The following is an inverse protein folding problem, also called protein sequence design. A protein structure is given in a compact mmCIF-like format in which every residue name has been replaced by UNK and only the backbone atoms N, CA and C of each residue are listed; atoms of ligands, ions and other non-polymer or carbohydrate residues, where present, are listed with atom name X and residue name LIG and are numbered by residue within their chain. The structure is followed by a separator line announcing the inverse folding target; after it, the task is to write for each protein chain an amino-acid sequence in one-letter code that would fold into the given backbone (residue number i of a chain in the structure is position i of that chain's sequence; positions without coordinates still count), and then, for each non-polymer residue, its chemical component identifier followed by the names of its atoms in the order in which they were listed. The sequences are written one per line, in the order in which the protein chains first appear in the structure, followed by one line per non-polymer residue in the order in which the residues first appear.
data_IF_616846697954
#
_entry.id   IF_616846697954
#
_cell.length_a   1.000
_cell.length_b   1.000
_cell.length_c   1.000
_cell.angle_alpha   90.00
_cell.angle_beta   90.00
_cell.angle_gamma   90.00
#
_symmetry.space_group_name_H-M   'P 1'
#
loop_
_entity.id
_entity.type
_entity.pdbx_description
1 polymer ?
#
# COMPACT_ATOMS: atom_id res chain seq x y z
N UNK A 1 -37.57 -12.04 23.29
CA UNK A 1 -36.48 -12.11 22.61
C UNK A 1 -35.00 -11.27 23.40
N UNK A 2 -34.06 -12.28 24.40
CA UNK A 2 -33.27 -11.67 25.37
C UNK A 2 -32.65 -10.73 24.42
N UNK A 3 -32.58 -9.50 24.77
CA UNK A 3 -31.66 -8.55 23.88
C UNK A 3 -29.75 -9.16 24.54
N UNK A 4 -29.25 -10.34 24.17
CA UNK A 4 -27.83 -9.98 24.54
C UNK A 4 -27.22 -8.39 24.49
N UNK A 5 -26.36 -8.18 25.43
CA UNK A 5 -25.90 -7.02 25.63
C UNK A 5 -25.65 -6.15 24.63
N UNK A 6 -25.44 -4.88 24.22
CA UNK A 6 -25.31 -4.90 22.59
C UNK A 6 -24.01 -4.06 23.39
N UNK A 7 -22.67 -4.86 22.64
CA UNK A 7 -21.34 -4.08 23.28
C UNK A 7 -20.76 -2.81 21.56
N UNK A 8 -20.28 -1.98 22.93
CA UNK A 8 -19.51 -1.19 21.87
C UNK A 8 -18.36 -1.71 21.34
N UNK A 9 -17.95 -1.62 19.76
CA UNK A 9 -16.32 -2.08 19.56
C UNK A 9 -15.05 -1.64 20.70
N UNK A 10 -14.99 -0.65 21.45
CA UNK A 10 -14.45 -1.29 22.58
C UNK A 10 -14.19 -2.15 23.82
N UNK A 11 -15.67 -2.14 24.08
CA UNK A 11 -15.78 -3.40 25.14
C UNK A 11 -15.65 -4.74 24.75
N UNK A 12 -16.34 -5.11 23.42
CA UNK A 12 -15.76 -5.98 22.29
C UNK A 12 -14.09 -6.52 22.21
N UNK A 13 -13.37 -5.17 22.02
CA UNK A 13 -11.49 -5.02 22.04
C UNK A 13 -11.03 -5.62 23.40
N UNK A 14 -11.74 -4.87 24.76
CA UNK A 14 -11.75 -5.32 26.16
C UNK A 14 -11.49 -6.79 26.39
N UNK A 15 -12.77 -7.33 25.75
CA UNK A 15 -12.99 -8.77 25.97
C UNK A 15 -11.84 -9.87 24.78
N UNK A 16 -11.68 -9.03 23.77
CA UNK A 16 -10.71 -10.00 22.90
C UNK A 16 -9.48 -9.91 23.47
N UNK A 17 -8.80 -9.02 24.11
CA UNK A 17 -7.32 -8.97 25.01
C UNK A 17 -7.75 -9.40 26.16
N UNK A 18 -8.87 -9.46 26.53
CA UNK A 18 -9.05 -10.66 28.20
C UNK A 18 -9.04 -11.68 27.73
N UNK A 19 -9.50 -12.02 26.53
CA UNK A 19 -9.37 -13.35 26.22
C UNK A 19 -8.05 -14.06 26.01
N UNK A 20 -7.28 -13.20 24.93
CA UNK A 20 -6.03 -13.85 25.12
C UNK A 20 -4.77 -13.47 26.08
N UNK A 21 -5.36 -12.66 26.89
CA UNK A 21 -4.36 -12.40 28.52
C UNK A 21 -5.00 -13.73 29.12
N UNK A 22 -6.47 -14.55 28.97
CA UNK A 22 -6.61 -16.08 29.98
C UNK A 22 -6.21 -17.23 29.01
N UNK A 23 -5.41 -16.79 27.92
CA UNK A 23 -4.97 -18.06 27.57
C UNK A 23 -5.86 -18.58 25.53
N UNK A 24 -6.98 -18.26 26.08
CA UNK A 24 -8.29 -18.88 25.00
C UNK A 24 -7.73 -18.00 23.28
N UNK A 25 -7.13 -16.81 23.27
CA UNK A 25 -6.62 -16.74 22.05
C UNK A 25 -5.12 -16.58 21.52
N UNK A 26 -4.96 -16.82 21.05
CA UNK A 26 -3.28 -17.11 20.52
C UNK A 26 -3.14 -15.18 20.35
N UNK A 27 -1.48 -14.48 20.07
CA UNK A 27 -1.47 -13.55 19.44
C UNK A 27 -1.97 -12.57 18.17
N UNK A 28 -2.12 -13.68 17.49
CA UNK A 28 -2.31 -13.96 16.10
C UNK A 28 -3.65 -13.68 15.85
N UNK A 29 -4.53 -14.03 17.12
CA UNK A 29 -5.74 -14.39 16.77
C UNK A 29 -6.51 -13.21 17.10
N UNK A 30 -5.97 -12.58 18.14
CA UNK A 30 -6.16 -10.83 18.99
C UNK A 30 -6.01 -9.98 17.82
N UNK A 31 -4.86 -10.05 17.43
CA UNK A 31 -4.46 -8.75 16.39
C UNK A 31 -5.45 -8.56 14.97
N UNK A 32 -5.95 -9.81 14.59
CA UNK A 32 -6.67 -10.31 13.66
C UNK A 32 -8.27 -9.61 13.61
N UNK A 33 -8.55 -10.08 15.20
CA UNK A 33 -10.08 -9.51 16.10
C UNK A 33 -9.75 -8.26 15.71
N UNK A 34 -8.85 -7.76 16.44
CA UNK A 34 -8.69 -6.66 16.68
C UNK A 34 -8.56 -5.31 15.37
N UNK A 35 -8.27 -5.78 14.29
CA UNK A 35 -8.31 -5.12 13.50
C UNK A 35 -9.18 -5.41 12.29
N UNK A 36 -10.02 -6.46 11.95
CA UNK A 36 -11.23 -6.54 11.78
C UNK A 36 -12.09 -5.63 12.24
N UNK A 37 -12.24 -5.19 13.52
CA UNK A 37 -13.24 -4.18 14.17
C UNK A 37 -12.58 -2.92 13.97
N UNK A 38 -11.57 -2.69 13.26
CA UNK A 38 -10.95 -0.96 13.08
C UNK A 38 -11.14 -1.12 10.97
N UNK A 39 -11.30 -1.94 10.33
CA UNK A 39 -11.40 -2.17 8.95
C UNK A 39 -12.82 -0.84 8.83
N UNK A 40 -13.48 -0.89 9.21
CA UNK A 40 -14.56 0.42 9.19
C UNK A 40 -14.46 1.97 9.53
N UNK A 41 -13.23 2.00 10.13
CA UNK A 41 -12.85 3.14 10.41
C UNK A 41 -11.94 3.73 9.10
N UNK A 42 -11.13 2.74 8.93
CA UNK A 42 -9.72 2.70 7.53
C UNK A 42 -10.66 2.97 5.89
N UNK A 43 -10.14 4.11 5.38
CA UNK A 43 -11.17 4.78 4.03
C UNK A 43 -10.10 4.40 3.44
N UNK A 44 -10.57 4.01 1.87
CA UNK A 44 -9.90 3.29 0.81
C UNK A 44 -8.33 4.22 0.70
N UNK A 45 -8.85 5.85 0.63
CA UNK A 45 -7.59 6.47 0.12
C UNK A 45 -6.08 6.41 1.69
N UNK A 46 -6.30 5.91 2.72
CA UNK A 46 -5.08 5.61 3.52
C UNK A 46 -4.25 4.38 2.97
N UNK A 47 -4.98 3.35 1.74
CA UNK A 47 -4.11 2.13 1.92
C UNK A 47 -4.00 1.70 0.22
N UNK A 48 -4.53 2.78 -0.39
CA UNK A 48 -4.40 2.83 -1.94
C UNK A 48 -2.79 2.55 -2.55
N UNK A 49 -2.64 2.13 -3.23
CA UNK A 49 -1.61 2.62 -4.51
C UNK A 49 -1.67 3.78 -5.23
N UNK A 50 -1.50 5.29 -4.09
CA UNK A 50 -1.49 6.57 -5.09
C UNK A 50 -1.26 6.73 -6.67
N UNK A 51 -2.18 8.03 -7.37
CA UNK A 51 -1.86 7.95 -8.58
C UNK A 51 -0.24 7.78 -9.19
N UNK A 52 0.43 8.33 -8.76
CA UNK A 52 2.11 8.17 -9.52
C UNK A 52 2.81 7.35 -9.32
N UNK A 53 2.32 6.44 -8.52
CA UNK A 53 2.83 4.78 -8.34
C UNK A 53 1.64 3.80 -9.13
N UNK A 54 1.17 4.09 -9.71
CA UNK A 54 0.12 3.13 -10.34
C UNK A 54 0.79 2.74 -12.09
N UNK A 55 1.30 1.48 -11.88
CA UNK A 55 1.91 0.75 -13.06
C UNK A 55 0.39 0.64 -13.88
N UNK A 56 0.09 1.41 -14.95
CA UNK A 56 -0.89 1.33 -16.09
C UNK A 56 -0.23 1.62 -16.99
N UNK A 57 -1.30 1.14 -18.52
CA UNK A 57 -1.17 0.56 -19.89
C UNK A 57 -2.44 1.07 -20.55
N UNK A 58 -1.97 2.32 -21.61
CA UNK A 58 -3.07 2.90 -22.96
C UNK A 58 -3.88 1.97 -23.47
N UNK A 59 -5.15 1.69 -23.33
CA UNK A 59 -6.22 1.18 -24.15
C UNK A 59 -5.70 0.98 -25.33
N UNK A 60 -5.07 1.52 -26.44
CA UNK A 60 -4.94 1.49 -27.71
C UNK A 60 -3.75 0.83 -27.65
N UNK A 61 -2.62 0.34 -26.40
CA UNK A 61 -1.85 -0.81 -27.00
C UNK A 61 -1.44 -2.01 -27.45
N UNK A 62 -0.87 -2.30 -28.16
CA UNK A 62 -0.84 -3.74 -29.09
C UNK A 62 -0.38 -4.90 -27.90
N UNK A 63 -1.08 -6.44 -28.26
CA UNK A 63 -0.53 -7.20 -27.27
C UNK A 63 0.35 -7.46 -26.68
N UNK A 64 1.63 -7.33 -27.91
CA UNK A 64 3.00 -7.76 -27.85
C UNK A 64 3.76 -6.60 -27.49
N UNK A 65 3.54 -5.51 -27.67
CA UNK A 65 3.73 -4.42 -26.50
C UNK A 65 3.31 -4.22 -24.98
N UNK A 66 2.33 -4.78 -24.80
CA UNK A 66 1.73 -4.71 -23.25
C UNK A 66 2.25 -6.15 -22.87
N UNK A 67 2.91 -7.63 -23.39
CA UNK A 67 3.28 -8.35 -22.77
C UNK A 67 4.53 -7.83 -22.52
N UNK A 68 5.40 -7.52 -22.92
CA UNK A 68 7.08 -7.33 -22.67
C UNK A 68 7.17 -6.18 -21.67
N UNK A 69 5.88 -5.54 -20.97
CA UNK A 69 5.97 -4.64 -19.86
C UNK A 69 4.99 -5.32 -18.79
N UNK A 70 4.40 -5.94 -19.37
CA UNK A 70 3.65 -6.81 -17.75
C UNK A 70 4.43 -7.81 -17.71
N UNK A 71 5.15 -8.56 -18.52
CA UNK A 71 6.64 -9.39 -17.97
C UNK A 71 7.38 -8.92 -17.07
N UNK A 72 7.97 -8.01 -17.29
CA UNK A 72 9.15 -6.81 -16.49
C UNK A 72 8.40 -6.77 -14.95
N UNK A 73 6.75 -5.63 -14.99
CA UNK A 73 6.13 -5.25 -14.00
C UNK A 73 5.41 -6.41 -12.56
N UNK A 74 5.67 -7.77 -13.23
CA UNK A 74 5.26 -8.92 -12.77
C UNK A 74 3.43 -8.82 -12.00
N UNK A 75 3.03 -7.96 -12.34
CA UNK A 75 1.43 -7.17 -11.82
C UNK A 75 0.34 -8.73 -12.30
N UNK A 76 -0.63 -8.80 -11.32
CA UNK A 76 -1.55 -10.27 -12.11
C UNK A 76 -2.73 -9.30 -12.83
N UNK A 77 -3.08 -8.22 -12.25
CA UNK A 77 -4.58 -6.97 -13.27
C UNK A 77 -3.43 -5.61 -12.84
N UNK A 78 -3.85 -5.48 -13.98
CA UNK A 78 -2.79 -3.69 -14.67
C UNK A 78 -3.81 -3.01 -14.99
N UNK A 79 -4.25 -1.26 -15.03
CA UNK A 79 -5.44 -0.18 -14.79
C UNK A 79 -4.83 -0.36 -16.33
N UNK A 80 -5.78 0.33 -17.08
CA UNK A 80 -5.96 0.70 -18.58
C UNK A 80 -6.38 1.44 -18.46
N UNK A 81 -5.65 2.58 -18.88
CA UNK A 81 -6.59 4.18 -18.91
C UNK A 81 -6.67 4.42 -20.57
N UNK A 82 -7.67 5.39 -20.67
CA UNK A 82 -7.93 6.37 -21.75
C UNK A 82 -6.37 7.02 -22.02
N UNK A 83 -5.95 6.28 -23.74
CA UNK A 83 -4.85 7.31 -24.16
C UNK A 83 -5.55 8.95 -24.72
N UNK A 84 -6.69 9.52 -24.89
CA UNK A 84 -6.96 10.60 -25.27
C UNK A 84 -6.82 11.64 -24.26
N UNK A 85 -7.00 10.63 -22.28
CA UNK A 85 -7.23 11.56 -21.62
C UNK A 85 -6.42 11.57 -20.67
N UNK A 86 -5.62 10.02 -20.80
CA UNK A 86 -4.33 10.18 -20.03
C UNK A 86 -4.25 9.38 -18.53
N UNK A 87 -2.84 8.96 -17.89
CA UNK A 87 -3.34 7.78 -16.95
C UNK A 87 -4.39 8.27 -15.82
N UNK A 88 -4.85 9.08 -15.75
CA UNK A 88 -5.63 9.79 -14.67
C UNK A 88 -6.94 9.05 -14.84
N UNK A 89 -6.93 8.29 -15.90
CA UNK A 89 -8.39 8.01 -16.68
C UNK A 89 -8.38 6.49 -16.68
N UNK A 90 -8.55 6.05 -15.47
CA UNK A 90 -8.78 4.03 -15.94
C UNK A 90 -9.96 4.02 -16.49
N UNK A 91 -10.34 3.33 -17.64
CA UNK A 91 -11.74 2.68 -18.06
C UNK A 91 -11.48 0.95 -18.09
N UNK A 92 -10.96 0.74 -17.74
CA UNK A 92 -10.27 -0.86 -17.33
C UNK A 92 -9.51 -1.66 -16.69
N UNK A 93 -9.92 -2.45 -16.82
CA UNK A 93 -8.65 -3.87 -16.36
C UNK A 93 -7.92 -5.21 -16.99
N UNK A 94 -6.73 -4.68 -17.03
CA UNK A 94 -6.08 -6.08 -17.79
C UNK A 94 -5.42 -7.42 -17.24
N UNK A 95 -6.02 -8.88 -17.59
CA UNK A 95 -5.89 -9.41 -16.69
C UNK A 95 -4.07 -10.28 -17.06
N UNK A 96 -3.29 -10.42 -16.77
CA UNK A 96 -2.13 -10.85 -17.15
C UNK A 96 -2.28 -12.39 -17.95
N UNK A 97 -2.97 -13.17 -16.72
CA UNK A 97 -3.59 -14.28 -17.68
C UNK A 97 -4.55 -14.42 -18.91
N UNK A 98 -4.80 -13.39 -19.21
CA UNK A 98 -5.73 -13.34 -20.61
C UNK A 98 -4.58 -12.84 -21.67
N UNK A 99 -3.73 -12.30 -20.98
CA UNK A 99 -2.62 -12.04 -22.34
C UNK A 99 -1.89 -13.38 -22.23
N UNK A 100 -1.32 -13.77 -21.21
CA UNK A 100 -0.74 -15.58 -21.29
C UNK A 100 -1.75 -16.22 -22.81
N UNK A 101 -3.04 -16.50 -22.06
CA UNK A 101 -3.94 -17.00 -22.90
C UNK A 101 -4.05 -16.75 -24.60
N UNK A 102 -3.94 -14.87 -25.23
CA UNK A 102 -4.06 -14.87 -26.35
C UNK A 102 -2.48 -15.42 -26.86
N UNK A 103 -1.24 -15.06 -26.40
CA UNK A 103 -0.18 -15.49 -26.48
C UNK A 103 -0.24 -17.11 -26.59
N UNK A 104 -0.62 -17.72 -26.30
CA UNK A 104 -1.04 -18.84 -26.48
C UNK A 104 -1.14 -19.35 -27.60
N UNK A 105 -2.80 -18.84 -27.73
CA UNK A 105 -3.21 -19.06 -29.10
C UNK A 105 -2.55 -18.91 -30.24
N UNK A 106 -1.80 -17.48 -30.17
CA UNK A 106 -1.50 -17.00 -31.23
C UNK A 106 -0.14 -17.90 -31.41
N UNK A 107 0.54 -18.47 -30.64
CA UNK A 107 1.56 -19.52 -30.47
C UNK A 107 1.02 -21.02 -31.09
N UNK A 108 -0.47 -21.35 -31.38
CA UNK A 108 -0.74 -22.51 -31.56
C UNK A 108 -1.10 -22.27 -33.15
N UNK A 109 -1.04 -21.20 -33.48
CA UNK A 109 -1.80 -20.55 -35.12
C UNK A 109 -0.23 -20.53 -36.22
N UNK A 110 0.91 -21.04 -35.34
CA UNK A 110 2.18 -20.76 -36.17
C UNK A 110 1.87 -21.07 -37.66
N UNK A 111 1.23 -22.08 -37.93
CA UNK A 111 1.49 -22.54 -39.50
C UNK A 111 0.08 -21.55 -39.76
N UNK A 112 -0.46 -20.24 -39.80
CA UNK A 112 -1.14 -18.96 -40.16
C UNK A 112 -0.16 -17.94 -39.91
N UNK A 113 0.84 -17.70 -40.32
CA UNK A 113 1.10 -16.48 -40.05
C UNK A 113 0.33 -14.69 -40.21
N UNK A 114 -0.70 -14.99 -40.98
CA UNK A 114 -1.67 -13.87 -41.17
C UNK A 114 -2.53 -13.72 -39.85
N UNK A 115 -2.81 -15.15 -39.15
CA UNK A 115 -3.84 -15.05 -37.96
C UNK A 115 -2.76 -14.52 -37.18
N UNK A 116 -1.60 -15.01 -36.82
CA UNK A 116 -0.88 -14.85 -35.91
C UNK A 116 -0.55 -13.04 -35.38
N UNK A 117 -0.27 -12.44 -36.77
CA UNK A 117 0.07 -10.97 -36.80
C UNK A 117 -1.40 -10.25 -36.07
N UNK A 118 -2.64 -10.99 -36.92
CA UNK A 118 -3.09 -9.98 -36.24
C UNK A 118 -3.93 -9.87 -34.65
N UNK A 119 -2.99 -11.47 -34.12
CA UNK A 119 -3.47 -11.33 -32.68
C UNK A 119 -2.91 -10.64 -31.85
N UNK A 120 -1.09 -10.20 -32.54
CA UNK A 120 -0.25 -9.81 -31.83
C UNK A 120 -0.78 -8.15 -31.82
N UNK A 121 -0.96 -7.55 -33.22
CA UNK A 121 -1.47 -6.48 -33.41
C UNK A 121 -3.54 -6.21 -32.87
N UNK A 122 -3.61 -7.03 -32.16
CA UNK A 122 -5.10 -6.64 -31.39
C UNK A 122 -4.63 -5.53 -29.92
N UNK A 123 -5.61 -4.61 -29.85
CA UNK A 123 -5.61 -3.85 -28.72
C UNK A 123 -6.13 -4.00 -27.37
N UNK A 124 -5.37 -3.60 -25.54
CA UNK A 124 -5.57 -3.87 -24.76
C UNK A 124 -7.42 -4.25 -24.91
N UNK A 125 -7.89 -2.73 -25.47
CA UNK A 125 -9.13 -2.91 -25.30
C UNK A 125 -10.05 -3.37 -25.24
N UNK A 126 -9.41 -4.54 -26.26
CA UNK A 126 -10.60 -5.85 -27.10
C UNK A 126 -10.39 -6.70 -26.30
N UNK A 127 -9.51 -6.97 -24.83
CA UNK A 127 -9.53 -7.92 -23.99
C UNK A 127 -8.83 -7.85 -22.56
N UNK A 128 -9.53 -6.43 -22.33
CA UNK A 128 -9.49 -5.79 -21.04
C UNK A 128 -11.36 -6.18 -20.39
N UNK A 129 -10.97 -5.96 -18.99
CA UNK A 129 -12.45 -6.01 -18.14
C UNK A 129 -12.90 -4.84 -17.56
N UNK A 130 -13.83 -4.74 -17.42
CA UNK A 130 -14.36 -3.57 -16.57
C UNK A 130 -14.04 -3.74 -15.10
N UNK A 131 -13.24 -2.50 -14.36
CA UNK A 131 -12.86 -2.34 -13.63
C UNK A 131 -14.23 -2.01 -11.84
N UNK A 132 -13.94 -2.48 -11.34
CA UNK A 132 -15.02 -2.25 -9.88
C UNK A 132 -14.23 -0.02 -9.50
N UNK A 133 -15.21 0.55 -9.27
CA UNK A 133 -14.87 2.24 -9.27
C UNK A 133 -15.25 2.47 -8.04
N UNK A 134 -14.54 3.20 -6.96
CA UNK A 134 -15.37 3.17 -5.33
C UNK A 134 -14.33 5.11 -4.93
N UNK A 135 -15.06 5.77 -4.29
CA UNK A 135 -14.85 6.62 -3.97
C UNK A 135 -14.04 6.55 -2.46
N UNK A 136 -12.91 7.55 -2.49
CA UNK A 136 -11.77 7.79 -1.79
C UNK A 136 -11.98 7.23 0.06
N UNK A 137 -13.55 7.85 -0.21
CA UNK A 137 -14.06 8.30 1.32
C UNK A 137 -14.63 6.59 2.35
N UNK A 138 -14.73 5.35 0.31
CA UNK A 138 -15.26 4.31 1.11
C UNK A 138 -14.40 3.25 2.36
N UNK A 139 -15.37 2.63 3.29
CA UNK A 139 -14.07 1.93 4.02
C UNK A 139 -13.72 0.76 3.75
N UNK A 140 -12.83 0.26 4.19
CA UNK A 140 -12.40 -1.17 3.61
C UNK A 140 -13.04 -1.88 3.94
N UNK A 141 -14.10 -2.12 5.15
CA UNK A 141 -15.01 -3.06 5.29
C UNK A 141 -15.48 -3.33 4.07
N UNK A 142 -16.52 -1.97 3.95
CA UNK A 142 -17.28 -1.99 2.86
C UNK A 142 -16.96 -2.30 1.70
N UNK A 143 -15.22 -1.97 1.46
CA UNK A 143 -14.53 -2.17 0.04
C UNK A 143 -14.58 -3.93 -0.11
N UNK A 144 -14.31 -4.23 1.33
CA UNK A 144 -14.03 -5.53 0.97
C UNK A 144 -15.39 -6.76 0.77
N UNK A 145 -16.50 -6.64 1.20
CA UNK A 145 -18.07 -6.45 0.63
C UNK A 145 -17.94 -6.51 -0.74
N UNK A 146 -17.84 -5.65 -1.15
CA UNK A 146 -17.87 -5.23 -3.06
C UNK A 146 -17.14 -5.62 -3.51
N UNK A 147 -15.85 -6.08 -3.20
CA UNK A 147 -15.01 -7.25 -3.88
C UNK A 147 -15.46 -8.99 -3.96
N UNK A 148 -16.20 -9.49 -2.66
CA UNK A 148 -16.67 -10.24 -2.50
C UNK A 148 -18.11 -10.55 -3.18
N UNK A 149 -19.07 -9.58 -3.43
CA UNK A 149 -20.12 -9.93 -3.99
C UNK A 149 -19.68 -9.52 -5.55
N UNK A 150 -19.15 -8.56 -6.47
CA UNK A 150 -18.40 -8.23 -7.54
C UNK A 150 -17.46 -9.35 -8.00
N UNK A 151 -16.95 -10.06 -7.11
CA UNK A 151 -15.50 -11.16 -7.53
C UNK A 151 -14.36 -10.36 -8.62
N UNK A 152 -14.42 -8.74 -7.91
CA UNK A 152 -12.83 -8.30 -8.37
C UNK A 152 -12.45 -7.88 -7.42
N UNK A 153 -11.07 -7.83 -7.75
CA UNK A 153 -9.90 -8.03 -6.54
C UNK A 153 -9.01 -6.61 -6.82
N UNK A 154 -9.63 -5.76 -7.54
CA UNK A 154 -8.48 -4.39 -8.01
C UNK A 154 -9.85 -3.11 -8.30
N UNK A 155 -10.21 -2.40 -7.65
CA UNK A 155 -10.68 -1.00 -7.61
C UNK A 155 -10.19 -0.09 -8.00
N UNK A 156 -10.39 0.85 -8.76
CA UNK A 156 -10.48 2.19 -9.53
C UNK A 156 -10.75 2.86 -7.80
N UNK A 157 -9.58 3.93 -7.25
CA UNK A 157 -10.38 5.02 -6.38
C UNK A 157 -10.89 6.06 -6.98
N UNK A 158 -11.45 7.03 -6.99
CA UNK A 158 -11.49 7.84 -7.40
C UNK A 158 -12.05 9.05 -6.35
N UNK A 159 -11.27 10.64 -6.92
CA UNK A 159 -11.64 11.76 -6.47
C UNK A 159 -13.07 12.58 -6.31
N UNK A 160 -13.56 13.07 -5.97
CA UNK A 160 -14.79 13.83 -5.86
C UNK A 160 -14.94 14.19 -7.12
N UNK A 161 -13.75 14.86 -8.48
CA UNK A 161 -13.95 14.92 -9.53
C UNK A 161 -14.19 13.81 -10.66
N UNK A 162 -14.32 13.06 -10.15
CA UNK A 162 -13.69 11.31 -10.67
C UNK A 162 -12.82 11.28 -11.48
N UNK A 163 -11.61 11.67 -11.55
CA UNK A 163 -9.80 11.34 -11.37
C UNK A 163 -9.94 10.45 -10.65
N UNK A 164 -8.71 9.73 -11.17
CA UNK A 164 -8.20 8.17 -10.57
C UNK A 164 -6.95 9.06 -9.36
N UNK A 165 -7.56 8.36 -8.59
CA UNK A 165 -6.86 8.99 -7.24
C UNK A 165 -5.67 8.06 -6.68
N UNK A 166 -6.06 6.82 -6.61
CA UNK A 166 -5.44 5.20 -6.82
C UNK A 166 -6.16 4.25 -7.23
N UNK A 167 -5.54 3.36 -6.74
CA UNK A 167 -6.14 1.76 -7.04
C UNK A 167 -5.77 0.62 -5.54
N UNK A 168 -6.52 0.37 -5.38
CA UNK A 168 -6.49 -0.39 -3.91
C UNK A 168 -7.14 -2.24 -4.79
N UNK A 169 -6.38 -2.86 -4.19
CA UNK A 169 -6.74 -4.47 -4.15
C UNK A 169 -7.51 -5.22 -2.94
N UNK A 170 -7.74 -6.21 -3.35
CA UNK A 170 -8.53 -7.15 -2.21
C UNK A 170 -7.29 -7.25 -1.27
N UNK A 171 -6.06 -8.33 -1.80
CA UNK A 171 -4.82 -8.28 -0.87
C UNK A 171 -4.56 -7.01 0.20
N UNK A 172 -4.25 -5.70 -0.45
CA UNK A 172 -4.08 -4.68 0.55
C UNK A 172 -4.97 -4.55 1.62
N UNK A 173 -6.16 -5.05 1.43
CA UNK A 173 -7.41 -4.94 2.16
C UNK A 173 -7.34 -6.15 3.10
N UNK A 174 -6.85 -7.25 2.77
CA UNK A 174 -6.65 -8.67 3.24
C UNK A 174 -5.16 -8.16 4.16
N UNK A 175 -4.16 -7.22 4.11
CA UNK A 175 -3.47 -7.35 4.36
C UNK A 175 -3.74 -6.46 6.62
N UNK A 176 -4.29 -4.83 5.57
CA UNK A 176 -4.88 -4.51 7.08
C UNK A 176 -5.55 -5.36 8.17
N UNK A 177 -5.85 -6.63 7.37
CA UNK A 177 -7.01 -7.63 8.47
C UNK A 177 -5.60 -8.41 9.23
N UNK A 178 -4.54 -8.95 8.50
CA UNK A 178 -3.88 -10.10 8.77
C UNK A 178 -2.30 -9.67 8.88
N UNK A 179 -2.11 -8.57 9.11
CA UNK A 179 -0.89 -8.38 9.19
C UNK A 179 0.24 -8.65 7.77
N UNK A 180 1.03 -8.11 7.97
CA UNK A 180 2.12 -8.19 6.68
C UNK A 180 1.96 -9.87 6.81
N UNK A 181 1.66 -10.66 5.66
CA UNK A 181 1.94 -11.95 5.00
C UNK A 181 3.90 -12.07 4.49
N UNK A 182 4.57 -12.78 5.11
CA UNK A 182 5.86 -12.94 4.19
C UNK A 182 5.53 -13.64 3.33
N UNK A 183 6.00 -13.33 2.28
CA UNK A 183 5.81 -13.75 0.71
C UNK A 183 7.20 -14.83 0.43
N UNK A 184 6.66 -16.06 0.34
CA UNK A 184 7.82 -16.88 0.08
C UNK A 184 9.30 -16.31 -0.93
N UNK A 185 8.70 -15.34 -1.62
CA UNK A 185 9.72 -14.56 -2.46
C UNK A 185 9.80 -13.16 -2.10
N UNK A 186 9.62 -12.84 -0.75
CA UNK A 186 10.41 -11.31 -0.25
C UNK A 186 11.27 -11.64 0.06
N UNK A 187 12.61 -10.91 -0.26
CA UNK A 187 14.03 -11.01 0.27
C UNK A 187 14.21 -10.56 1.73
N UNK A 188 13.94 -11.18 2.79
CA UNK A 188 13.49 -10.71 3.90
C UNK A 188 13.79 -9.60 4.60
N UNK A 189 12.71 -8.67 4.47
CA UNK A 189 12.64 -7.50 4.66
C UNK A 189 13.21 -7.61 6.31
N UNK A 190 14.19 -6.50 6.56
CA UNK A 190 15.15 -7.00 7.84
C UNK A 190 14.50 -7.12 8.82
N UNK A 191 14.76 -8.15 9.77
CA UNK A 191 14.23 -8.06 11.04
C UNK A 191 13.94 -6.90 12.11
N UNK A 192 12.61 -6.87 12.57
CA UNK A 192 12.78 -5.79 13.53
C UNK A 192 13.71 -5.74 14.44
N UNK A 193 14.79 -4.76 14.75
CA UNK A 193 15.86 -4.60 15.55
C UNK A 193 15.26 -4.59 16.52
N UNK A 194 15.46 -5.92 17.41
CA UNK A 194 14.79 -5.87 19.22
C UNK A 194 15.46 -4.99 19.82
N UNK A 195 15.95 -3.80 19.62
CA UNK A 195 16.36 -3.05 20.62
C UNK A 195 15.79 -1.88 20.05
N UNK A 196 14.72 -0.70 20.90
CA UNK A 196 13.96 0.35 20.95
C UNK A 196 15.27 1.77 20.41
N UNK A 197 16.33 1.73 21.29
CA UNK A 197 17.88 2.59 20.63
C UNK A 197 18.65 1.96 19.80
N UNK A 198 18.50 1.42 18.98
CA UNK A 198 19.77 1.20 18.10
C UNK A 198 19.33 1.85 16.80
N UNK A 199 19.94 2.70 16.15
CA UNK A 199 19.86 3.53 14.71
C UNK A 199 19.33 2.90 14.11
N UNK A 200 18.17 3.37 13.12
CA UNK A 200 17.43 2.83 12.10
C UNK A 200 17.49 3.53 10.72
N UNK A 201 17.23 2.80 9.96
CA UNK A 201 17.65 3.43 8.24
C UNK A 201 16.63 2.63 7.61
N UNK A 202 15.53 4.08 7.66
CA UNK A 202 13.94 3.91 6.92
C UNK A 202 13.66 3.88 5.61
N UNK A 203 13.08 3.61 4.41
CA UNK A 203 12.69 3.80 3.39
C UNK A 203 11.73 5.40 4.00
N UNK A 204 12.33 6.42 3.02
CA UNK A 204 11.13 7.61 3.52
C UNK A 204 9.72 7.76 2.97
N UNK A 205 9.52 6.18 2.12
CA UNK A 205 8.18 5.67 1.55
C UNK A 205 7.16 5.53 2.93
N UNK A 206 8.13 5.13 4.17
CA UNK A 206 7.20 4.64 5.27
C UNK A 206 6.36 5.08 5.81
N UNK A 207 4.87 4.10 6.33
CA UNK A 207 3.76 4.96 6.82
C UNK A 207 4.01 5.65 8.24
N UNK A 208 3.56 6.87 8.52
CA UNK A 208 3.78 6.61 9.71
C UNK A 208 3.71 5.97 11.14
N UNK A 209 2.57 5.12 10.50
CA UNK A 209 1.19 4.27 11.70
C UNK A 209 2.47 3.14 11.35
N UNK A 210 3.00 2.71 10.02
CA UNK A 210 3.72 1.48 10.67
C UNK A 210 4.92 1.66 11.40
N UNK A 211 5.43 3.01 11.77
CA UNK A 211 6.28 3.40 12.66
C UNK A 211 5.99 3.14 13.90
N UNK A 212 4.68 3.48 14.41
CA UNK A 212 4.18 3.27 15.42
C UNK A 212 4.31 1.98 15.85
N UNK A 213 3.44 1.30 15.13
CA UNK A 213 3.59 -0.22 15.19
C UNK A 213 4.45 -0.92 15.60
N UNK A 214 5.22 -0.91 14.36
CA UNK A 214 6.86 -1.25 14.33
C UNK A 214 8.00 -0.86 14.74
N UNK A 215 7.96 -0.10 15.18
CA UNK A 215 9.28 0.66 15.72
C UNK A 215 9.07 1.57 17.31
N UNK A 216 7.69 1.53 17.70
CA UNK A 216 7.54 2.89 18.45
C UNK A 216 7.99 4.33 18.76
N UNK A 217 7.40 4.38 17.34
CA UNK A 217 7.93 5.55 17.19
C UNK A 217 6.64 6.53 16.83
N UNK A 218 6.21 7.70 17.86
CA UNK A 218 5.14 8.23 17.84
C UNK A 218 5.33 9.59 17.23
N UNK A 219 4.81 9.58 16.10
CA UNK A 219 5.22 10.97 15.00
C UNK A 219 3.39 11.32 14.98
N UNK A 220 3.39 12.66 14.88
CA UNK A 220 2.00 13.44 14.83
C UNK A 220 1.11 12.67 13.34
N UNK A 221 0.12 12.62 13.81
CA UNK A 221 -0.83 12.16 12.74
C UNK A 221 -1.68 12.60 11.87
N UNK A 222 -1.82 14.24 12.64
CA UNK A 222 -2.96 15.37 12.46
C UNK A 222 -2.63 16.31 11.23
N UNK A 223 -1.08 16.42 11.15
CA UNK A 223 0.03 17.54 10.71
C UNK A 223 -0.31 17.44 9.16
N UNK A 224 -0.89 16.93 8.14
CA UNK A 224 -0.90 16.72 6.87
C UNK A 224 -0.13 15.71 6.36
N UNK A 225 0.63 14.98 6.72
CA UNK A 225 1.86 13.87 6.31
C UNK A 225 1.33 12.90 6.61
N UNK A 226 1.74 11.73 5.88
CA UNK A 226 1.10 10.53 5.81
C UNK A 226 2.57 9.46 5.88
N UNK A 227 3.47 10.02 5.47
CA UNK A 227 4.93 8.83 5.41
C UNK A 227 5.78 9.80 5.95
N UNK A 228 7.08 9.27 6.23
CA UNK A 228 8.54 9.71 7.00
C UNK A 228 9.06 10.58 6.72
N UNK A 229 8.89 10.95 5.15
CA UNK A 229 9.44 11.80 4.10
C UNK A 229 8.79 12.87 4.21
N UNK A 230 7.40 12.96 4.30
CA UNK A 230 6.01 14.07 4.40
C UNK A 230 6.29 14.34 6.08
N UNK A 231 6.73 13.88 6.89
CA UNK A 231 7.13 14.28 8.06
C UNK A 231 8.65 14.99 8.88
N UNK A 232 9.63 14.66 7.72
CA UNK A 232 11.01 14.90 7.48
C UNK A 232 10.66 16.55 6.67
N UNK A 233 9.92 16.76 5.81
CA UNK A 233 9.51 17.60 5.06
C UNK A 233 8.68 18.64 5.54
N UNK A 234 7.60 18.61 6.30
CA UNK A 234 7.12 19.55 7.71
C UNK A 234 8.21 20.09 8.44
N UNK A 235 8.67 19.84 8.84
CA UNK A 235 10.02 19.96 10.29
C UNK A 235 10.65 20.74 9.55
N UNK A 236 11.62 20.03 8.23
CA UNK A 236 12.50 20.92 7.53
C UNK A 236 12.03 22.27 6.81
N UNK A 237 10.49 22.31 6.38
CA UNK A 237 10.00 23.51 5.98
C UNK A 237 10.63 23.86 4.46
N UNK A 238 11.75 22.70 3.92
CA UNK A 238 12.33 23.33 2.47
C UNK A 238 12.62 21.95 1.81
N UNK A 239 13.24 21.40 0.79
CA UNK A 239 13.68 20.42 0.18
C UNK A 239 14.76 20.36 0.78
N UNK A 240 15.21 18.51 1.51
CA UNK A 240 16.97 18.40 2.51
C UNK A 240 17.83 18.03 1.11
N UNK A 241 18.82 18.39 1.71
CA UNK A 241 20.03 18.22 1.10
C UNK A 241 20.61 16.63 2.01
N UNK A 242 21.34 15.78 1.65
CA UNK A 242 21.65 14.42 2.39
C UNK A 242 22.44 15.45 3.18
N UNK A 243 22.35 14.63 4.69
CA UNK A 243 23.04 14.98 5.66
C UNK A 243 22.34 15.91 6.54
N UNK A 244 21.05 16.53 6.10
CA UNK A 244 20.44 17.50 6.60
C UNK A 244 19.53 17.11 7.94
N UNK A 245 19.60 16.98 9.32
CA UNK A 245 19.08 16.57 10.55
C UNK A 245 18.06 17.56 11.78
N UNK A 246 16.88 16.59 12.01
CA UNK A 246 16.08 17.52 13.38
C UNK A 246 16.39 16.73 14.25
N UNK A 247 15.86 16.75 15.42
CA UNK A 247 15.66 16.31 16.61
C UNK A 247 14.19 16.18 17.05
N UNK A 248 13.25 15.56 17.19
CA UNK A 248 12.09 15.48 17.54
C UNK A 248 12.08 13.96 18.88
N UNK A 249 11.25 14.10 19.57
CA UNK A 249 10.98 13.48 20.82
C UNK A 249 12.11 12.38 21.19
N UNK A 250 13.46 12.54 21.10
CA UNK A 250 14.27 12.42 21.99
C UNK A 250 14.90 11.66 20.82
N UNK A 251 14.37 11.43 19.37
CA UNK A 251 15.15 11.33 18.60
C UNK A 251 15.47 11.68 17.18
N UNK A 252 16.93 11.73 16.67
CA UNK A 252 17.60 12.67 15.66
C UNK A 252 17.16 11.79 14.20
N UNK A 253 16.38 12.58 13.19
CA UNK A 253 16.17 12.32 12.16
C UNK A 253 17.26 13.08 11.38
N UNK A 254 17.97 12.22 10.50
CA UNK A 254 18.91 12.42 9.24
C UNK A 254 18.49 12.00 7.89
N UNK A 255 18.43 12.91 6.89
CA UNK A 255 18.04 12.64 5.94
C UNK A 255 19.46 11.61 4.88
N UNK A 256 19.64 10.84 4.66
CA UNK A 256 21.00 9.96 4.89
C UNK A 256 21.04 10.06 3.28
N UNK A 257 19.75 9.35 2.46
CA UNK A 257 19.34 9.55 1.11
C UNK A 257 18.49 10.16 0.26
N UNK A 258 18.86 11.32 -0.55
CA UNK A 258 17.65 12.03 -1.74
C UNK A 258 18.11 10.84 -2.95
N UNK A 259 17.15 11.24 -3.81
CA UNK A 259 16.37 10.49 -4.82
C UNK A 259 16.19 11.40 -6.03
N UNK A 260 16.96 12.20 -6.36
CA UNK A 260 16.07 13.73 -6.89
C UNK A 260 15.30 14.37 -5.99
N UNK A 261 14.55 14.93 -6.23
CA UNK A 261 13.55 15.60 -4.91
C UNK A 261 13.19 14.66 -3.77
N UNK A 262 13.03 13.27 -4.22
CA UNK A 262 12.46 12.14 -2.86
C UNK A 262 13.78 11.90 -2.05
N UNK A 263 13.15 12.43 -0.73
CA UNK A 263 13.90 11.85 0.38
C UNK A 263 13.73 10.25 0.16
N UNK A 264 14.74 9.12 -0.18
CA UNK A 264 14.98 7.92 -0.13
C UNK A 264 14.87 7.37 1.00
N UNK A 265 16.04 7.75 1.88
CA UNK A 265 16.00 6.75 3.22
C UNK A 265 16.56 8.11 4.53
N UNK A 266 16.02 7.67 5.40
CA UNK A 266 15.80 8.02 6.55
C UNK A 266 16.33 7.84 7.46
N UNK A 267 17.47 7.49 8.66
CA UNK A 267 18.30 7.66 9.73
C UNK A 267 17.62 8.09 10.84
N UNK A 268 16.98 7.15 11.67
CA UNK A 268 16.71 7.28 13.25
C UNK A 268 17.58 7.04 14.24
N UNK A 269 18.25 7.77 14.81
CA UNK A 269 18.99 7.48 16.43
C UNK A 269 18.61 8.17 17.53
N UNK A 270 18.99 7.80 18.17
CA UNK A 270 18.40 8.57 19.77
C UNK A 270 19.52 9.86 19.73
N UNK A 271 18.58 10.63 20.53
CA UNK A 271 19.73 11.56 21.08
C UNK A 271 20.53 11.30 22.30
N UNK A 272 22.04 11.26 22.42
CA UNK A 272 22.75 11.11 23.29
C UNK A 272 22.17 11.74 24.32
N UNK A 273 21.47 10.98 25.72
CA UNK A 273 21.10 11.94 27.14
C UNK A 273 22.62 13.20 27.20
N UNK A 274 22.25 13.91 27.19
CA UNK A 274 23.78 15.34 27.68
C UNK A 274 23.78 14.33 28.89
N UNK A 275 24.92 14.41 29.74
CA UNK A 275 25.56 13.59 30.75
C UNK A 275 25.22 15.74 31.80
N UNK A 276 24.00 15.70 32.41
CA UNK A 276 23.79 16.67 33.30
C UNK A 276 25.14 16.34 34.39
N UNK A 277 26.28 17.28 34.59
CA UNK A 277 27.37 18.00 35.65
C UNK A 277 27.64 16.66 36.67
N UNK A 278 28.74 16.45 36.33
CA UNK A 278 29.65 16.34 37.41
C UNK A 278 31.05 17.16 36.72
N UNK A 279 31.03 18.51 37.08
CA UNK A 279 32.03 19.05 38.06
C UNK A 279 31.69 20.39 38.66
N UNK A 280 32.28 20.40 40.12
CA UNK A 280 31.39 21.66 41.02
C UNK A 280 31.59 21.17 42.23
N UNK A 281 32.06 20.81 43.08
CA UNK A 281 32.79 20.87 44.44
C UNK A 281 32.23 22.22 45.06
#
# INVERSE_FOLDING_TARGET
IRHGSVHSPDELKLIVTAAHHSGQLSPAQEEMLLNALELDNIAARQVMVPRPRIFSLPADLDLDEALSRVVEEQHSRIPVYDPQRGPEHIVGVLYAKDLMRWTRFRLTLSSSPASALRISGMKISQIMHDVLVVPETKSLLELLGEFQQRKRHLAVVVDEFGSTAGVITVEDVLEQLVGELEDEFDVASAQPVTDANAPLALDGAVNIRDLEAQYELKLPQDEGFETLAGFVLSRLQKVPQGGEAFEHEGRRFVVEKMEGHRIATVRIEPVPAAAKQLAGD
#
